data_IF_951313205512
#
_entry.id   IF_951313205512
#
_cell.length_a   1.000
_cell.length_b   1.000
_cell.length_c   1.000
_cell.angle_alpha   90.00
_cell.angle_beta   90.00
_cell.angle_gamma   90.00
#
_symmetry.space_group_name_H-M   'P 1'
#
loop_
_entity.id
_entity.type
_entity.pdbx_description
1 polymer ?
#
# COMPACT_ATOMS: atom_id res chain seq x y z
N UNK A 1 -51.42 -35.14 -28.47
CA UNK A 1 -51.68 -36.78 -28.68
C UNK A 1 -50.50 -36.69 -27.53
N UNK A 2 -51.05 -37.40 -26.21
CA UNK A 2 -51.36 -38.98 -25.60
C UNK A 2 -49.61 -38.99 -25.04
N UNK A 3 -49.59 -38.27 -23.55
CA UNK A 3 -49.67 -39.52 -22.63
C UNK A 3 -48.68 -40.18 -22.23
N UNK A 4 -47.66 -40.94 -21.11
CA UNK A 4 -48.10 -41.07 -19.39
C UNK A 4 -47.03 -41.52 -19.13
N UNK A 5 -46.75 -40.34 -17.42
CA UNK A 5 -47.44 -41.52 -16.77
C UNK A 5 -45.96 -42.69 -16.09
N UNK A 6 -45.53 -41.79 -14.75
CA UNK A 6 -45.28 -42.17 -13.75
C UNK A 6 -45.64 -44.03 -13.29
N UNK A 7 -45.29 -44.89 -12.66
CA UNK A 7 -44.61 -44.07 -10.96
C UNK A 7 -44.18 -45.13 -10.44
N UNK A 8 -43.32 -44.81 -9.03
CA UNK A 8 -43.64 -46.04 -7.92
C UNK A 8 -42.27 -47.04 -7.98
N UNK A 9 -41.29 -47.05 -6.86
CA UNK A 9 -41.70 -47.20 -4.94
C UNK A 9 -40.57 -47.63 -4.28
N UNK A 10 -40.33 -47.94 -3.78
CA UNK A 10 -39.13 -47.79 -2.58
C UNK A 10 -38.44 -49.02 -2.11
N UNK A 11 -37.25 -49.15 -1.78
CA UNK A 11 -37.06 -50.47 -1.12
C UNK A 11 -35.95 -49.73 -0.14
N UNK A 12 -36.79 -50.05 1.19
CA UNK A 12 -36.45 -49.59 2.71
C UNK A 12 -35.25 -50.61 3.04
N UNK A 13 -33.99 -50.69 2.89
CA UNK A 13 -32.98 -51.64 3.58
C UNK A 13 -32.15 -50.93 5.01
N UNK A 14 -32.78 -51.41 5.99
CA UNK A 14 -32.26 -51.11 7.37
C UNK A 14 -31.00 -52.35 7.61
N UNK A 15 -29.96 -51.93 8.04
CA UNK A 15 -29.04 -52.55 8.04
C UNK A 15 -28.74 -51.88 9.20
N UNK A 16 -28.86 -52.44 10.96
CA UNK A 16 -28.63 -52.36 12.11
C UNK A 16 -27.06 -53.13 11.91
N UNK A 17 -25.95 -52.55 12.30
CA UNK A 17 -24.83 -52.85 12.66
C UNK A 17 -24.50 -52.44 14.22
N UNK A 18 -24.38 -53.24 15.00
CA UNK A 18 -23.80 -52.96 16.50
C UNK A 18 -22.78 -52.56 16.52
N UNK A 19 -22.64 -51.74 17.71
CA UNK A 19 -21.37 -51.27 18.81
C UNK A 19 -19.88 -52.25 18.75
N UNK A 20 -19.34 -51.64 18.67
CA UNK A 20 -17.96 -51.45 19.48
C UNK A 20 -17.45 -50.31 19.86
N UNK A 21 -17.75 -50.00 20.90
CA UNK A 21 -17.05 -48.66 21.87
C UNK A 21 -15.77 -49.38 21.81
N UNK A 22 -14.99 -48.06 21.52
CA UNK A 22 -13.84 -47.92 22.01
C UNK A 22 -13.54 -46.09 23.06
N UNK A 23 -13.83 -46.55 24.23
CA UNK A 23 -13.66 -45.45 25.03
C UNK A 23 -12.24 -44.94 24.64
N UNK A 24 -12.05 -44.02 23.93
CA UNK A 24 -10.83 -43.12 23.98
C UNK A 24 -10.90 -41.97 25.42
N UNK A 25 -10.26 -41.47 26.22
CA UNK A 25 -10.65 -40.34 27.12
C UNK A 25 -10.22 -39.35 26.63
N UNK A 26 -11.76 -38.39 26.44
CA UNK A 26 -11.66 -37.31 26.47
C UNK A 26 -10.99 -35.88 27.23
N UNK A 27 -9.75 -35.36 26.71
CA UNK A 27 -9.07 -34.22 27.90
C UNK A 27 -9.85 -33.50 28.26
N UNK A 28 -10.28 -33.32 29.84
CA UNK A 28 -11.25 -32.77 30.13
C UNK A 28 -10.46 -31.31 29.72
N UNK A 29 -11.21 -30.34 28.66
CA UNK A 29 -10.69 -28.76 29.04
C UNK A 29 -11.15 -28.35 30.58
N UNK A 30 -10.21 -28.05 31.58
CA UNK A 30 -10.83 -27.47 32.26
C UNK A 30 -10.53 -25.97 31.63
N UNK A 31 -11.94 -25.93 32.15
CA UNK A 31 -12.14 -23.99 31.84
C UNK A 31 -12.01 -23.18 33.09
N UNK A 32 -10.23 -22.67 32.60
CA UNK A 32 -10.04 -21.85 33.75
C UNK A 32 -10.15 -20.56 33.10
N UNK A 33 -11.51 -19.90 33.50
CA UNK A 33 -11.79 -18.59 32.87
C UNK A 33 -10.97 -17.69 33.88
N UNK A 34 -9.44 -17.36 33.26
CA UNK A 34 -8.70 -15.98 33.43
C UNK A 34 -9.40 -15.28 33.21
N UNK A 35 -10.01 -14.56 34.26
CA UNK A 35 -10.11 -12.79 34.30
C UNK A 35 -9.08 -12.27 33.83
N UNK A 36 -9.10 -11.74 32.88
CA UNK A 36 -8.04 -10.81 32.31
C UNK A 36 -8.15 -9.59 33.05
N UNK A 37 -7.30 -9.08 33.66
CA UNK A 37 -7.77 -7.73 34.49
C UNK A 37 -7.75 -6.36 33.10
N UNK A 38 -8.19 -5.54 33.68
CA UNK A 38 -7.99 -4.29 32.72
C UNK A 38 -6.77 -3.87 32.67
N UNK A 39 -5.75 -3.83 33.35
CA UNK A 39 -4.63 -3.72 33.92
C UNK A 39 -3.56 -4.54 32.13
N UNK A 40 -3.93 -5.70 32.71
CA UNK A 40 -3.35 -6.89 31.64
C UNK A 40 -3.76 -6.71 29.93
N UNK A 41 -4.83 -6.14 29.80
CA UNK A 41 -4.94 -5.03 28.32
C UNK A 41 -4.38 -4.00 28.30
N UNK A 42 -4.18 -2.93 29.08
CA UNK A 42 -3.10 -2.00 28.63
C UNK A 42 -1.89 -2.17 28.44
N UNK A 43 -1.54 -3.32 29.05
CA UNK A 43 0.17 -4.03 29.11
C UNK A 43 0.35 -4.77 27.56
N UNK A 44 -0.86 -4.94 27.25
CA UNK A 44 -0.66 -5.49 25.98
C UNK A 44 -0.66 -4.80 25.01
N UNK A 45 -1.10 -3.70 24.79
CA UNK A 45 -1.47 -2.63 24.16
C UNK A 45 0.10 -1.48 24.10
N UNK A 46 0.43 -1.40 25.02
CA UNK A 46 2.06 -1.09 25.43
C UNK A 46 2.85 -1.72 24.53
N UNK A 47 2.98 -2.61 24.60
CA UNK A 47 3.61 -3.75 24.16
C UNK A 47 3.60 -3.77 23.12
N UNK A 48 2.32 -4.12 22.23
CA UNK A 48 2.21 -4.24 20.97
C UNK A 48 2.73 -2.62 20.40
N UNK A 49 2.32 -1.76 21.03
CA UNK A 49 3.04 -0.20 20.23
C UNK A 49 4.36 -0.13 20.22
N UNK A 50 5.28 -0.55 21.86
CA UNK A 50 6.32 -0.47 21.64
C UNK A 50 7.46 -1.58 20.80
N UNK A 51 6.39 -2.74 20.43
CA UNK A 51 7.20 -4.02 18.96
C UNK A 51 6.50 -3.43 17.99
N UNK A 52 5.71 -2.53 18.02
CA UNK A 52 5.56 -1.30 16.66
C UNK A 52 6.36 -0.53 16.21
N UNK A 53 7.01 0.61 16.80
CA UNK A 53 8.08 1.37 17.48
C UNK A 53 9.16 0.58 17.32
N UNK A 54 9.36 -0.63 17.62
CA UNK A 54 10.45 -1.37 17.46
C UNK A 54 11.30 -1.80 16.62
N UNK A 55 10.17 -2.14 15.15
CA UNK A 55 10.13 -2.77 14.14
C UNK A 55 10.53 -1.39 13.13
N UNK A 56 10.75 -0.42 14.10
CA UNK A 56 11.85 0.62 12.83
C UNK A 56 13.00 0.49 13.58
N UNK A 57 13.56 -0.44 13.30
CA UNK A 57 15.16 -0.92 13.63
C UNK A 57 15.77 -0.19 12.53
N UNK A 58 17.09 0.25 13.14
CA UNK A 58 18.36 1.07 12.66
C UNK A 58 18.14 0.49 11.36
N UNK A 59 18.26 -0.36 10.77
CA UNK A 59 18.56 -0.92 9.71
C UNK A 59 17.05 -0.43 8.78
N UNK A 60 15.74 -0.26 8.85
CA UNK A 60 14.69 0.29 8.44
C UNK A 60 15.19 1.57 8.03
N UNK A 61 15.47 2.55 8.94
CA UNK A 61 15.59 3.47 9.04
C UNK A 61 17.34 3.89 8.17
N UNK A 62 18.22 3.10 7.73
CA UNK A 62 19.10 2.90 6.91
C UNK A 62 19.08 2.83 5.56
N UNK A 63 17.68 1.84 5.16
CA UNK A 63 17.24 1.29 3.94
C UNK A 63 16.31 2.40 3.32
N UNK A 64 15.58 3.14 3.69
CA UNK A 64 14.99 4.03 3.26
C UNK A 64 15.62 5.21 2.30
N UNK A 65 16.34 5.76 2.67
CA UNK A 65 17.55 6.53 1.89
C UNK A 65 18.13 5.76 0.66
N UNK A 66 18.05 4.37 0.74
CA UNK A 66 18.41 3.60 -0.07
C UNK A 66 17.57 3.33 -1.60
N UNK A 67 16.12 3.03 -0.85
CA UNK A 67 15.16 3.16 -1.51
C UNK A 67 14.91 4.50 -2.58
N UNK A 68 14.66 5.27 -1.65
CA UNK A 68 14.43 6.92 -2.58
C UNK A 68 15.30 7.25 -3.04
N UNK A 69 16.67 6.58 -2.72
CA UNK A 69 17.90 7.01 -3.75
C UNK A 69 17.30 6.12 -5.23
N UNK A 70 17.07 4.63 -5.32
CA UNK A 70 16.60 4.01 -5.85
C UNK A 70 15.33 4.28 -6.76
N UNK A 71 14.33 5.38 -6.38
CA UNK A 71 13.35 5.36 -6.86
C UNK A 71 13.88 7.21 -7.66
N UNK A 72 14.49 7.55 -6.84
CA UNK A 72 14.28 8.78 -7.71
C UNK A 72 15.71 8.46 -9.16
N UNK A 73 16.54 7.73 -9.06
CA UNK A 73 17.93 7.85 -10.16
C UNK A 73 16.93 7.16 -10.90
N UNK A 74 15.98 6.00 -10.85
CA UNK A 74 14.88 5.74 -12.13
C UNK A 74 13.94 6.37 -12.92
N UNK A 75 13.49 7.15 -11.75
CA UNK A 75 12.38 8.33 -11.75
C UNK A 75 12.98 9.30 -13.21
N UNK A 76 14.53 10.15 -12.55
CA UNK A 76 15.02 10.83 -13.67
C UNK A 76 15.30 10.15 -14.67
N UNK A 77 15.86 8.77 -15.10
CA UNK A 77 15.96 7.99 -16.19
C UNK A 77 14.77 8.15 -17.24
N UNK A 78 13.76 8.07 -16.72
CA UNK A 78 12.47 8.26 -17.23
C UNK A 78 11.66 9.57 -17.47
N UNK A 79 12.81 10.83 -17.14
CA UNK A 79 12.15 12.38 -17.59
C UNK A 79 12.11 12.44 -19.13
N UNK A 80 11.05 12.62 -19.43
CA UNK A 80 10.96 13.14 -20.90
C UNK A 80 9.65 11.87 -21.56
N UNK A 81 9.54 10.73 -20.78
CA UNK A 81 8.35 9.52 -21.19
C UNK A 81 6.77 10.53 -20.84
N UNK A 82 6.53 10.31 -22.26
CA UNK A 82 5.61 11.31 -22.53
C UNK A 82 4.20 11.05 -21.25
N UNK A 83 3.54 12.15 -21.26
CA UNK A 83 2.25 12.03 -20.06
C UNK A 83 1.11 10.85 -21.08
N UNK A 84 0.16 10.31 -20.33
CA UNK A 84 -0.42 9.19 -21.21
C UNK A 84 -1.54 9.29 -20.09
N UNK A 85 -3.04 9.33 -19.73
CA UNK A 85 -4.04 9.43 -18.74
C UNK A 85 -4.30 7.75 -18.87
N UNK A 86 -4.54 7.27 -17.57
CA UNK A 86 -4.24 6.04 -17.21
C UNK A 86 -3.08 5.18 -17.98
N UNK A 87 -1.91 5.87 -18.29
CA UNK A 87 -1.15 4.89 -18.38
C UNK A 87 -0.06 4.75 -17.24
N UNK A 88 0.78 3.77 -16.86
CA UNK A 88 1.42 3.49 -16.14
C UNK A 88 2.70 2.45 -16.42
N UNK A 89 3.36 2.71 -17.69
CA UNK A 89 4.19 1.80 -18.66
C UNK A 89 5.27 2.68 -18.49
N UNK A 90 6.58 2.68 -19.31
CA UNK A 90 7.22 3.09 -19.81
C UNK A 90 6.83 3.17 -21.61
N UNK A 91 6.43 1.72 -22.06
CA UNK A 91 5.77 1.72 -23.94
C UNK A 91 4.49 2.64 -23.86
N UNK A 92 3.68 2.90 -22.60
CA UNK A 92 2.49 3.03 -22.61
C UNK A 92 2.81 4.80 -22.87
N UNK A 93 3.60 5.22 -21.88
CA UNK A 93 3.40 6.33 -21.07
C UNK A 93 2.26 6.52 -19.81
N UNK A 94 3.07 7.25 -19.05
CA UNK A 94 2.43 7.97 -17.44
C UNK A 94 1.36 8.70 -17.58
N UNK A 95 0.46 8.90 -16.49
CA UNK A 95 -0.05 9.47 -15.74
C UNK A 95 0.58 9.75 -14.32
N UNK A 96 0.40 10.86 -13.28
CA UNK A 96 1.25 10.95 -11.84
C UNK A 96 0.93 10.24 -11.51
N UNK A 97 -0.53 9.21 -10.93
CA UNK A 97 -0.02 7.81 -10.11
C UNK A 97 0.21 6.80 -10.68
N UNK A 98 0.23 6.67 -11.83
CA UNK A 98 0.85 5.33 -12.75
C UNK A 98 2.36 5.57 -12.58
N UNK A 99 2.86 6.92 -12.85
CA UNK A 99 4.75 7.03 -12.70
C UNK A 99 5.00 6.64 -11.09
N UNK A 100 3.95 7.37 -10.45
CA UNK A 100 4.76 6.90 -8.31
C UNK A 100 4.58 5.74 -8.12
N UNK A 101 3.15 4.81 -8.91
CA UNK A 101 3.11 3.26 -8.49
C UNK A 101 4.29 2.70 -9.08
N UNK A 102 4.76 2.76 -10.57
CA UNK A 102 5.38 2.53 -11.26
C UNK A 102 6.36 1.83 -10.60
N UNK A 103 7.35 3.23 -10.07
CA UNK A 103 8.74 3.41 -9.72
C UNK A 103 8.44 2.42 -8.26
N UNK A 104 7.51 3.17 -7.12
CA UNK A 104 7.72 2.40 -6.29
C UNK A 104 7.47 0.72 -6.36
N UNK A 105 6.91 0.23 -6.87
CA UNK A 105 6.89 -1.14 -7.08
C UNK A 105 7.69 -1.99 -7.90
N UNK A 106 8.57 -1.41 -8.22
CA UNK A 106 10.04 -1.18 -9.00
C UNK A 106 11.23 -1.18 -8.28
N UNK A 107 11.07 -0.36 -7.23
CA UNK A 107 12.34 -0.21 -6.85
C UNK A 107 12.05 -0.41 -5.37
N UNK A 108 10.81 -0.30 -4.62
CA UNK A 108 10.54 -0.76 -3.40
C UNK A 108 9.81 -2.01 -2.69
N UNK A 109 9.16 -2.67 -4.05
CA UNK A 109 8.13 -3.76 -4.08
C UNK A 109 6.64 -3.43 -3.66
N UNK A 110 6.60 -2.08 -3.39
CA UNK A 110 5.56 -1.67 -2.72
C UNK A 110 4.07 -0.93 -3.51
N UNK A 111 3.08 -1.48 -3.76
CA UNK A 111 1.81 -1.64 -4.59
C UNK A 111 1.31 -0.21 -3.70
N UNK A 112 1.26 0.61 -4.39
CA UNK A 112 0.49 1.55 -4.20
C UNK A 112 -0.72 1.94 -5.07
N UNK A 113 -2.09 2.53 -4.19
CA UNK A 113 -3.10 2.42 -5.03
C UNK A 113 -3.02 3.01 -6.40
N UNK A 114 -3.89 3.04 -7.10
CA UNK A 114 -3.76 3.42 -8.86
C UNK A 114 -4.64 4.52 -8.93
N UNK A 115 -5.04 5.12 -7.89
CA UNK A 115 -5.42 6.51 -8.48
C UNK A 115 -4.77 7.78 -7.38
N UNK A 116 -4.42 9.19 -7.84
CA UNK A 116 -4.33 9.83 -6.96
C UNK A 116 -5.28 10.15 -5.43
N UNK A 117 -6.67 9.83 -5.81
CA UNK A 117 -7.31 10.04 -4.63
C UNK A 117 -7.74 9.01 -3.61
N UNK A 118 -6.94 7.82 -4.00
CA UNK A 118 -6.93 6.75 -3.17
C UNK A 118 -5.45 6.68 -2.96
N UNK A 119 -4.40 7.28 -3.28
CA UNK A 119 -3.03 7.08 -2.64
C UNK A 119 -2.77 7.97 -1.51
N UNK A 120 -3.66 9.56 -1.57
CA UNK A 120 -3.68 10.47 -0.42
C UNK A 120 -4.02 10.21 0.72
N UNK A 121 -4.61 8.66 0.84
CA UNK A 121 -5.74 8.33 2.18
C UNK A 121 -4.71 6.64 2.28
N UNK A 122 -3.77 6.42 1.99
CA UNK A 122 -2.83 5.23 2.57
C UNK A 122 -2.64 5.45 3.45
N UNK A 123 -2.39 4.73 4.57
CA UNK A 123 -2.12 4.62 6.25
C UNK A 123 -0.39 4.44 6.30
N UNK A 124 -0.11 5.93 5.47
CA UNK A 124 1.47 6.51 5.50
C UNK A 124 1.33 7.66 6.56
N UNK A 125 2.59 7.86 7.62
CA UNK A 125 2.49 8.99 8.30
C UNK A 125 2.83 9.91 7.29
N UNK A 126 2.18 11.11 8.19
CA UNK A 126 1.94 12.50 7.15
C UNK A 126 3.30 13.11 7.61
N UNK A 127 3.48 14.25 6.63
CA UNK A 127 4.79 14.60 6.40
C UNK A 127 4.80 16.75 6.59
N UNK A 128 5.20 16.48 7.47
CA UNK A 128 5.49 18.69 7.15
C UNK A 128 6.11 19.34 5.99
N UNK A 129 5.86 20.21 5.97
CA UNK A 129 6.59 20.57 4.61
C UNK A 129 8.28 21.02 4.79
N UNK A 130 8.72 21.46 6.23
CA UNK A 130 9.76 21.74 6.48
C UNK A 130 10.88 20.48 7.20
N UNK A 131 9.82 19.00 6.96
CA UNK A 131 10.15 17.83 7.17
C UNK A 131 10.15 16.71 6.15
N UNK A 132 10.54 17.19 4.61
CA UNK A 132 10.28 16.45 3.81
C UNK A 132 11.73 15.70 3.39
N UNK A 133 11.22 14.70 2.90
CA UNK A 133 13.07 13.87 2.54
C UNK A 133 12.39 13.33 1.08
N UNK A 134 13.84 13.17 0.29
CA UNK A 134 13.37 12.48 -0.54
C UNK A 134 12.69 11.44 -0.57
N UNK A 135 12.08 10.71 -1.92
CA UNK A 135 11.27 9.44 -1.61
C UNK A 135 9.65 9.94 -1.00
N UNK A 136 9.85 11.15 -0.16
CA UNK A 136 7.81 11.65 0.09
C UNK A 136 7.03 11.61 -0.92
N UNK A 137 6.03 11.35 -1.03
CA UNK A 137 4.45 11.39 -2.00
C UNK A 137 4.00 12.90 -1.64
N UNK A 138 3.99 13.87 -2.85
CA UNK A 138 3.16 15.15 -2.65
C UNK A 138 1.99 15.69 -3.38
N UNK A 139 1.12 15.70 -2.70
CA UNK A 139 -0.27 15.44 -3.21
C UNK A 139 -0.79 17.35 -3.59
N UNK A 140 -1.41 17.54 -4.53
CA UNK A 140 -1.99 18.79 -5.10
C UNK A 140 -3.14 18.79 -5.83
N UNK A 141 -3.97 19.96 -5.86
CA UNK A 141 -4.82 20.28 -5.95
C UNK A 141 -5.04 20.90 -7.19
N UNK A 142 -4.63 20.63 -8.46
CA UNK A 142 -4.44 21.67 -9.17
C UNK A 142 -5.63 21.77 -10.47
N UNK A 143 -6.55 21.68 -9.82
CA UNK A 143 -8.44 21.57 -10.56
C UNK A 143 -8.60 22.35 -9.69
N UNK A 144 -8.25 23.20 -8.27
CA UNK A 144 -8.84 24.30 -7.84
C UNK A 144 -10.10 23.84 -7.05
N UNK A 145 -10.51 22.91 -7.00
CA UNK A 145 -11.29 22.26 -5.90
C UNK A 145 -11.33 21.87 -4.36
N UNK A 146 -9.88 22.00 -4.22
CA UNK A 146 -8.96 21.58 -3.05
C UNK A 146 -9.30 20.44 -2.94
N UNK A 147 -9.51 19.42 -3.70
CA UNK A 147 -8.95 17.35 -3.80
C UNK A 147 -8.33 17.37 -4.42
N UNK A 148 -7.33 16.33 -4.41
CA UNK A 148 -6.39 15.81 -4.55
C UNK A 148 -7.12 15.60 -5.95
N UNK A 149 -5.66 16.26 -6.89
CA UNK A 149 -5.95 15.63 -8.39
C UNK A 149 -4.67 15.04 -9.19
N UNK A 150 -3.51 15.24 -8.46
CA UNK A 150 -1.95 15.36 -8.93
C UNK A 150 -1.12 14.93 -8.10
N UNK A 151 -0.30 14.20 -7.97
CA UNK A 151 0.61 13.70 -6.94
C UNK A 151 2.32 14.12 -7.73
N UNK A 152 3.16 13.77 -6.60
CA UNK A 152 4.89 13.53 -7.53
C UNK A 152 5.20 13.10 -6.37
N UNK A 153 6.82 13.20 -6.79
CA UNK A 153 7.79 12.49 -5.77
C UNK A 153 8.98 13.18 -5.03
N UNK A 154 9.00 13.93 -4.29
CA UNK A 154 9.74 14.82 -3.25
C UNK A 154 11.62 14.44 -3.75
N UNK A 155 12.41 14.94 -4.51
CA UNK A 155 13.79 15.04 -4.39
C UNK A 155 14.89 15.88 -3.58
N UNK A 156 14.14 16.44 -2.46
CA UNK A 156 15.31 17.14 -1.96
C UNK A 156 15.49 18.47 -2.83
N UNK A 157 16.23 19.78 -2.18
CA UNK A 157 16.10 20.62 -2.63
C UNK A 157 14.85 21.33 -3.20
N UNK A 158 13.87 21.29 -2.37
CA UNK A 158 12.72 21.94 -2.91
C UNK A 158 11.88 21.59 -4.35
N UNK A 159 12.40 20.37 -4.96
CA UNK A 159 12.53 19.96 -6.26
C UNK A 159 11.52 18.65 -6.39
N UNK A 160 10.72 18.04 -7.24
CA UNK A 160 10.02 16.77 -7.40
C UNK A 160 9.55 16.83 -8.26
N UNK A 161 9.96 15.34 -8.73
CA UNK A 161 9.71 14.51 -10.18
C UNK A 161 8.16 14.04 -10.35
N UNK A 162 7.73 14.37 -11.83
CA UNK A 162 6.17 14.14 -11.43
C UNK A 162 6.01 13.71 -13.15
N UNK A 163 4.84 13.35 -13.48
CA UNK A 163 4.56 12.87 -14.86
C UNK A 163 3.18 14.19 -15.00
N UNK A 164 3.34 15.02 -15.44
CA UNK A 164 2.67 16.47 -15.99
C UNK A 164 1.84 16.07 -17.36
N UNK A 165 0.09 16.42 -16.96
CA UNK A 165 -0.37 16.63 -17.83
C UNK A 165 -0.80 18.04 -18.86
N UNK A 166 0.35 18.92 -18.81
CA UNK A 166 0.07 19.91 -19.51
C UNK A 166 0.80 19.69 -20.71
N UNK A 167 0.72 20.94 -21.35
CA UNK A 167 1.20 20.41 -23.15
C UNK A 167 2.51 20.63 -23.15
N UNK A 168 3.51 20.70 -22.37
CA UNK A 168 5.03 20.40 -22.54
C UNK A 168 5.05 18.82 -21.18
N UNK A 169 3.73 17.85 -21.04
CA UNK A 169 3.79 17.28 -20.75
C UNK A 169 4.68 15.47 -20.54
N UNK A 170 4.90 15.07 -19.67
CA UNK A 170 5.25 13.81 -19.38
C UNK A 170 6.02 13.70 -17.91
N UNK A 171 6.98 13.36 -18.08
CA UNK A 171 7.92 13.03 -16.60
C UNK A 171 8.90 14.20 -16.85
N UNK A 172 9.54 14.98 -15.67
CA UNK A 172 9.76 16.14 -15.37
C UNK A 172 9.94 16.30 -14.42
N UNK A 173 10.78 17.20 -13.82
CA UNK A 173 11.24 18.19 -12.45
C UNK A 173 10.84 19.20 -12.17
N UNK A 174 9.69 19.73 -11.56
CA UNK A 174 9.74 21.03 -11.19
C UNK A 174 10.00 21.41 -9.36
N UNK A 175 9.91 22.65 -9.32
CA UNK A 175 10.32 23.37 -8.38
C UNK A 175 9.08 23.35 -7.22
N UNK A 176 9.05 23.16 -6.06
CA UNK A 176 7.84 23.08 -4.95
C UNK A 176 8.07 24.75 -4.11
N UNK A 177 8.93 25.82 -4.74
CA UNK A 177 9.00 27.07 -4.72
C UNK A 177 8.55 27.80 -5.55
N UNK A 178 7.89 27.53 -6.80
CA UNK A 178 7.14 27.72 -7.64
C UNK A 178 5.77 28.40 -7.35
N UNK A 179 5.29 29.38 -7.61
CA UNK A 179 4.01 29.88 -7.22
C UNK A 179 3.20 28.83 -7.40
N UNK A 180 2.95 28.21 -8.42
CA UNK A 180 2.14 27.69 -8.97
C UNK A 180 1.79 26.37 -8.18
N UNK A 181 3.14 25.42 -7.67
CA UNK A 181 2.91 24.28 -6.84
C UNK A 181 2.83 24.95 -5.49
N UNK A 182 3.46 25.83 -4.77
CA UNK A 182 3.09 26.13 -3.77
C UNK A 182 1.69 26.89 -3.07
N UNK A 183 0.83 26.91 -4.17
CA UNK A 183 -0.52 27.69 -3.89
C UNK A 183 -1.46 26.24 -4.06
N UNK A 184 -0.86 24.88 -4.96
CA UNK A 184 -1.59 23.69 -4.94
C UNK A 184 -1.28 23.26 -4.37
N UNK A 185 -0.24 22.64 -3.09
CA UNK A 185 0.26 21.74 -2.73
C UNK A 185 -0.73 21.67 -1.31
N UNK A 186 -1.30 20.45 -1.04
CA UNK A 186 -2.27 19.93 0.14
C UNK A 186 -1.81 19.46 1.46
N UNK A 187 -0.86 18.23 1.18
CA UNK A 187 -0.18 17.22 2.16
C UNK A 187 1.18 16.46 1.45
N UNK A 188 2.03 16.27 1.88
CA UNK A 188 2.58 14.88 1.88
C UNK A 188 2.88 13.62 2.96
N UNK A 189 3.63 12.22 2.46
CA UNK A 189 3.53 11.27 2.78
C UNK A 189 4.64 10.64 2.40
N UNK A 190 5.29 10.29 4.03
CA UNK A 190 6.36 8.92 4.27
C UNK A 190 5.78 7.47 3.35
N UNK A 191 5.49 7.21 2.15
CA UNK A 191 5.10 6.04 1.45
C UNK A 191 6.19 5.15 2.15
N UNK A 192 7.18 5.18 1.83
CA UNK A 192 8.63 4.61 1.95
C UNK A 192 8.53 3.88 3.14
N UNK A 193 7.66 4.30 4.36
CA UNK A 193 7.53 3.47 5.62
C UNK A 193 6.76 1.96 5.74
N UNK A 194 6.16 2.29 5.06
CA UNK A 194 5.25 0.82 4.32
C UNK A 194 6.18 -0.04 3.61
N UNK A 195 7.38 0.19 3.39
CA UNK A 195 7.65 -0.84 2.21
C UNK A 195 8.27 -1.82 3.56
N UNK A 196 8.03 -3.24 2.34
CA UNK A 196 7.89 -4.83 3.04
C UNK A 196 9.73 -4.79 3.76
N UNK A 197 10.22 -5.35 4.69
CA UNK A 197 11.49 -5.19 5.52
C UNK A 197 12.07 -6.00 4.27
N UNK A 198 11.68 -7.40 3.88
CA UNK A 198 12.12 -8.42 3.16
C UNK A 198 12.94 -7.78 1.29
N UNK A 199 12.35 -6.58 1.37
CA UNK A 199 12.34 -6.75 -0.27
C UNK A 199 13.58 -6.16 -1.40
N UNK A 200 14.75 -6.75 -0.17
CA UNK A 200 16.20 -5.92 -0.91
C UNK A 200 16.66 -7.89 -0.91
N UNK A 201 16.58 -8.43 -1.47
CA UNK A 201 17.21 -9.33 -1.85
C UNK A 201 17.05 -9.79 -3.58
N UNK A 202 17.67 -8.92 -4.23
CA UNK A 202 18.05 -8.64 -5.49
C UNK A 202 19.49 -9.52 -5.68
N UNK A 203 19.72 -10.72 -5.83
CA UNK A 203 20.84 -11.23 -6.24
C UNK A 203 21.24 -10.43 -7.67
N UNK A 204 22.72 -10.17 -8.03
CA UNK A 204 22.70 -9.71 -9.44
C UNK A 204 22.45 -10.97 -9.94
#
# INVERSE_FOLDING_TARGET
MLQRLAPLVPLALTLVLAACANHAPQPQLSTQSSVFSSTDLAEFDEQAKEAALGDFTEEKAYRLPQLADGILSHGLSLVGTRYRFGGGSVSSGFDCSGFIGYLFKEEAGLKLPRSTRDMINIDAPLVERDDLKPGDLLFFSTNGGGRVSHAGIYMGDDQFIHSSSSRSGGVRVDSLDDRYWKRTFIEAKRALALAPTESVVRNP
#
